data_IF_171090133127
#
_entry.id   IF_171090133127
#
_cell.length_a   1.000
_cell.length_b   1.000
_cell.length_c   1.000
_cell.angle_alpha   90.00
_cell.angle_beta   90.00
_cell.angle_gamma   90.00
#
_symmetry.space_group_name_H-M   'P 1'
#
loop_
_entity.id
_entity.type
_entity.pdbx_description
1 polymer ?
#
# COMPACT_ATOMS: atom_id res chain seq x y z
N UNK A 1 -17.22 -14.61 5.37
CA UNK A 1 -18.48 -14.86 4.59
C UNK A 1 -18.64 -14.68 3.33
N UNK A 2 -18.56 -15.37 2.25
CA UNK A 2 -18.87 -15.03 0.86
C UNK A 2 -20.07 -14.95 0.85
N UNK A 3 -20.48 -13.63 0.82
CA UNK A 3 -21.92 -13.20 -0.07
C UNK A 3 -22.03 -14.15 -1.24
N UNK A 4 -23.36 -14.83 -1.54
CA UNK A 4 -24.54 -14.96 -2.19
C UNK A 4 -23.80 -15.25 -3.73
N UNK A 5 -22.58 -15.36 -4.28
CA UNK A 5 -21.80 -15.13 -5.20
C UNK A 5 -21.96 -16.85 -6.15
N UNK A 6 -22.03 -17.08 -6.92
CA UNK A 6 -21.95 -18.72 -7.80
C UNK A 6 -20.85 -19.18 -7.79
N UNK A 7 -19.91 -18.24 -7.38
CA UNK A 7 -18.08 -18.87 -7.03
C UNK A 7 -18.40 -19.89 -5.70
N UNK A 8 -17.37 -20.86 -6.41
CA UNK A 8 -17.05 -21.98 -5.08
C UNK A 8 -15.61 -22.07 -5.16
N UNK A 9 -15.33 -22.02 -3.19
CA UNK A 9 -13.73 -22.22 -3.23
C UNK A 9 -13.54 -23.86 -3.30
N UNK A 10 -12.44 -24.61 -3.94
CA UNK A 10 -12.51 -26.15 -3.49
C UNK A 10 -10.76 -25.76 -3.42
N UNK A 11 -10.73 -26.06 -2.13
CA UNK A 11 -9.38 -26.28 -1.30
C UNK A 11 -9.26 -27.98 -1.11
N UNK A 12 -7.71 -28.26 -1.78
CA UNK A 12 -7.05 -29.53 -1.75
C UNK A 12 -5.64 -29.60 -1.25
N UNK A 13 -5.92 -30.23 -0.21
CA UNK A 13 -4.02 -30.49 0.32
C UNK A 13 -3.55 -31.48 -0.10
N UNK A 14 -2.18 -31.37 0.14
CA UNK A 14 -1.02 -32.59 -0.24
C UNK A 14 -1.77 -33.76 -0.20
N UNK A 15 -2.68 -34.27 1.07
CA UNK A 15 -2.70 -35.33 1.63
C UNK A 15 -3.90 -35.95 0.66
N UNK A 16 -4.71 -35.36 -0.43
CA UNK A 16 -5.30 -35.69 -1.47
C UNK A 16 -4.80 -36.38 -2.50
N UNK A 17 -3.41 -35.81 -2.74
CA UNK A 17 -2.77 -36.39 -3.67
C UNK A 17 -2.14 -37.50 -3.49
N UNK A 18 -1.37 -37.67 -2.15
CA UNK A 18 -1.09 -38.69 -2.09
C UNK A 18 -2.36 -39.97 -2.02
N UNK A 19 -3.12 -39.67 -1.37
CA UNK A 19 -4.56 -41.06 -2.00
C UNK A 19 -4.52 -41.65 -3.31
N UNK A 20 -3.89 -40.54 -4.16
CA UNK A 20 -4.42 -40.90 -5.64
C UNK A 20 -3.18 -41.12 -6.47
N UNK A 21 -1.89 -40.99 -5.47
CA UNK A 21 -0.74 -40.96 -6.26
C UNK A 21 0.17 -41.04 -5.58
N UNK A 22 0.83 -42.48 -5.40
CA UNK A 22 2.40 -42.84 -4.58
C UNK A 22 3.48 -41.78 -4.96
N UNK A 23 3.45 -42.04 -6.13
CA UNK A 23 5.11 -41.13 -6.55
C UNK A 23 5.14 -39.98 -6.10
N UNK A 24 3.77 -39.57 -5.50
CA UNK A 24 3.87 -37.68 -5.35
C UNK A 24 4.54 -37.78 -3.40
N UNK A 25 4.81 -39.32 -2.72
CA UNK A 25 5.33 -39.07 -1.77
C UNK A 25 6.80 -38.90 -1.69
N UNK A 26 7.73 -39.21 -2.47
CA UNK A 26 8.96 -38.81 -2.83
C UNK A 26 9.13 -37.39 -3.08
N UNK A 27 8.78 -36.96 -3.69
CA UNK A 27 8.49 -35.47 -4.22
C UNK A 27 8.09 -34.44 -3.02
N UNK A 28 6.98 -34.95 -2.21
CA UNK A 28 7.23 -33.77 -0.94
C UNK A 28 7.94 -34.32 -0.40
N UNK A 29 8.34 -35.23 0.53
CA UNK A 29 9.71 -35.17 1.26
C UNK A 29 10.59 -34.91 1.05
N UNK A 30 10.68 -34.65 -0.50
CA UNK A 30 12.16 -33.51 -0.50
C UNK A 30 11.70 -32.21 -0.39
N UNK A 31 10.79 -32.04 -1.05
CA UNK A 31 9.78 -30.08 -0.73
C UNK A 31 10.01 -29.77 0.38
N UNK A 32 9.45 -30.92 1.43
CA UNK A 32 9.27 -30.55 2.97
C UNK A 32 10.61 -30.19 3.41
N UNK A 33 12.06 -30.81 2.90
CA UNK A 33 13.37 -30.52 3.40
C UNK A 33 13.67 -29.16 2.89
N UNK A 34 13.01 -28.14 1.78
CA UNK A 34 13.66 -27.35 1.28
C UNK A 34 12.91 -25.84 1.42
N UNK A 35 11.40 -26.45 2.02
CA UNK A 35 10.62 -25.42 2.41
C UNK A 35 10.59 -25.03 3.88
N UNK A 36 10.46 -23.67 3.87
CA UNK A 36 10.42 -23.41 5.83
C UNK A 36 8.87 -24.01 6.44
N UNK A 37 8.79 -24.34 7.22
CA UNK A 37 7.13 -24.36 7.76
C UNK A 37 5.73 -23.75 7.33
N UNK A 38 5.86 -22.58 6.96
CA UNK A 38 5.09 -21.75 6.75
C UNK A 38 4.70 -21.30 5.28
N UNK A 39 6.08 -21.48 4.23
CA UNK A 39 6.00 -21.66 2.74
C UNK A 39 5.39 -23.20 2.54
N UNK A 40 5.75 -24.14 3.26
CA UNK A 40 5.03 -25.56 3.64
C UNK A 40 3.40 -25.15 3.74
N UNK A 41 3.22 -25.05 4.55
CA UNK A 41 1.52 -24.52 5.04
C UNK A 41 1.07 -24.03 3.99
N UNK A 42 1.17 -22.71 3.15
CA UNK A 42 0.96 -21.80 2.17
C UNK A 42 0.70 -23.26 1.34
N UNK A 43 1.68 -23.79 0.68
CA UNK A 43 2.01 -24.02 -0.43
C UNK A 43 1.03 -25.60 -0.77
N UNK A 44 1.38 -26.39 0.38
CA UNK A 44 0.71 -27.50 -0.08
C UNK A 44 -0.57 -28.18 1.27
N UNK A 45 -0.87 -27.37 1.87
CA UNK A 45 -1.43 -27.31 2.88
C UNK A 45 -2.68 -26.48 2.51
N UNK A 46 -2.64 -26.26 1.78
CA UNK A 46 -3.98 -24.35 1.65
C UNK A 46 -4.19 -23.66 2.70
N UNK A 47 -3.22 -23.67 3.46
CA UNK A 47 -3.13 -22.68 4.48
C UNK A 47 -3.47 -21.14 4.52
N UNK A 48 -4.48 -20.37 4.56
CA UNK A 48 -4.69 -19.24 4.19
C UNK A 48 -4.42 -18.36 5.41
N UNK A 49 -2.64 -18.22 5.14
CA UNK A 49 -2.00 -17.52 6.40
C UNK A 49 -2.16 -16.21 6.12
N UNK A 50 -3.55 -15.09 7.25
CA UNK A 50 -3.83 -13.86 6.55
C UNK A 50 -2.30 -13.11 7.12
N UNK A 51 -1.20 -13.79 8.36
CA UNK A 51 -0.53 -12.91 8.86
C UNK A 51 0.87 -14.09 8.79
N UNK A 52 2.06 -13.28 7.87
CA UNK A 52 3.08 -13.83 7.32
C UNK A 52 4.26 -12.95 9.07
N UNK A 53 4.44 -14.29 9.47
CA UNK A 53 5.43 -14.01 10.82
C UNK A 53 6.72 -12.95 9.88
N UNK A 54 7.06 -13.09 8.41
CA UNK A 54 8.05 -11.84 7.62
C UNK A 54 6.79 -11.10 7.43
N UNK A 55 6.06 -10.51 7.34
CA UNK A 55 5.14 -9.57 7.03
C UNK A 55 5.85 -8.46 7.73
N UNK A 56 6.26 -7.61 6.61
CA UNK A 56 6.92 -6.25 7.36
C UNK A 56 5.69 -5.36 8.37
N UNK A 57 4.39 -5.59 7.65
CA UNK A 57 3.19 -5.32 8.70
C UNK A 57 2.24 -6.36 9.44
N UNK A 58 1.84 -6.19 10.51
CA UNK A 58 1.25 -6.90 11.03
C UNK A 58 -0.40 -5.98 10.44
N UNK A 59 -1.38 -7.14 10.17
CA UNK A 59 -2.49 -6.90 9.55
C UNK A 59 -3.28 -6.04 10.57
N UNK A 60 -3.83 -6.95 12.12
CA UNK A 60 -4.18 -6.49 13.37
C UNK A 60 -3.38 -4.76 13.50
N UNK A 61 -2.27 -4.79 13.46
CA UNK A 61 -1.94 -3.08 13.53
C UNK A 61 -2.18 -2.69 12.32
N UNK A 62 -2.32 -2.64 10.96
CA UNK A 62 -3.39 -2.10 10.17
C UNK A 62 -4.30 -1.75 10.30
N UNK A 63 -5.37 -2.25 10.96
CA UNK A 63 -6.60 -2.74 11.35
C UNK A 63 -6.73 -1.60 12.52
N UNK A 64 -6.18 -1.34 13.57
CA UNK A 64 -6.28 -0.71 14.61
C UNK A 64 -5.54 1.02 14.54
N UNK A 65 -4.97 0.97 12.90
CA UNK A 65 -4.55 1.91 12.81
C UNK A 65 -5.63 2.52 11.06
N UNK A 66 -6.94 1.70 11.23
CA UNK A 66 -7.51 2.51 10.44
C UNK A 66 -8.60 3.19 11.05
N UNK A 67 -8.30 4.15 11.74
CA UNK A 67 -9.23 5.22 12.46
C UNK A 67 -9.94 6.22 12.34
N UNK A 68 -9.26 6.70 10.49
CA UNK A 68 -9.87 7.73 10.21
C UNK A 68 -11.39 7.70 10.02
N UNK A 69 -12.54 9.14 10.60
CA UNK A 69 -13.70 9.01 10.57
C UNK A 69 -13.87 9.30 9.05
N UNK A 70 -13.28 10.35 8.40
CA UNK A 70 -13.54 11.28 7.19
C UNK A 70 -12.36 11.26 6.36
N UNK A 71 -12.60 10.57 5.37
CA UNK A 71 -11.02 10.24 4.36
C UNK A 71 -11.30 11.14 2.98
N UNK A 72 -10.35 11.33 2.55
CA UNK A 72 -10.04 12.74 1.60
C UNK A 72 -10.72 11.89 0.40
N UNK A 73 -12.00 12.55 -0.38
CA UNK A 73 -12.13 11.68 -1.80
C UNK A 73 -11.80 12.75 -3.03
N UNK A 74 -10.67 11.98 -3.44
CA UNK A 74 -10.67 13.43 -4.94
C UNK A 74 -11.89 13.39 -6.02
N UNK A 75 -11.70 14.59 -6.63
CA UNK A 75 -12.33 14.87 -7.67
C UNK A 75 -11.89 14.00 -9.40
N UNK A 76 -12.64 13.32 -10.01
CA UNK A 76 -11.94 12.41 -11.19
C UNK A 76 -12.13 13.81 -12.25
N UNK A 77 -11.51 13.40 -13.06
CA UNK A 77 -11.70 14.36 -14.55
C UNK A 77 -10.54 16.06 -14.29
N UNK A 78 -11.46 16.65 -14.81
CA UNK A 78 -10.77 18.16 -15.06
C UNK A 78 -11.52 18.59 -14.02
N UNK A 79 -12.87 18.52 -13.66
CA UNK A 79 -13.29 18.92 -12.68
C UNK A 79 -12.31 18.91 -11.17
N UNK A 80 -11.38 18.20 -10.48
CA UNK A 80 -10.37 18.26 -9.71
C UNK A 80 -9.33 19.96 -10.05
N UNK A 81 -8.96 20.46 -11.23
CA UNK A 81 -8.10 21.41 -11.19
C UNK A 81 -8.79 22.41 -11.62
N UNK A 82 -10.64 22.62 -11.59
CA UNK A 82 -11.16 23.70 -11.02
C UNK A 82 -11.15 24.78 -9.75
N UNK A 83 -11.07 25.51 -9.95
CA UNK A 83 -11.01 26.45 -8.60
C UNK A 83 -11.78 26.08 -7.22
N UNK A 84 -12.79 25.31 -7.80
CA UNK A 84 -13.93 25.13 -6.75
C UNK A 84 -13.64 24.28 -6.00
N UNK A 85 -13.77 24.66 -4.42
CA UNK A 85 -13.35 23.65 -3.40
C UNK A 85 -13.79 22.27 -3.69
N UNK A 86 -13.34 21.82 -3.79
CA UNK A 86 -13.86 20.34 -3.16
C UNK A 86 -14.41 20.15 -2.07
N UNK A 87 -15.56 19.77 -2.33
CA UNK A 87 -16.94 19.87 -1.19
C UNK A 87 -16.58 18.54 -0.39
N UNK A 88 -16.23 17.44 -0.58
CA UNK A 88 -15.60 16.24 0.16
C UNK A 88 -14.26 16.29 0.58
N UNK A 89 -13.11 17.77 0.59
CA UNK A 89 -11.66 17.89 0.98
C UNK A 89 -11.89 18.56 2.27
N UNK A 90 -10.40 17.48 3.10
CA UNK A 90 -10.27 17.84 4.25
C UNK A 90 -10.02 19.35 4.08
N UNK A 91 -10.23 20.22 5.40
CA UNK A 91 -9.58 21.35 5.70
C UNK A 91 -8.37 21.34 6.13
N UNK A 92 -7.59 22.26 5.62
CA UNK A 92 -5.82 22.02 6.06
C UNK A 92 -5.55 22.72 7.09
N UNK A 93 -5.06 22.12 7.93
CA UNK A 93 -4.81 23.01 9.52
C UNK A 93 -3.52 23.67 9.85
N UNK A 94 -3.57 24.62 10.51
CA UNK A 94 -2.07 25.41 10.52
C UNK A 94 -1.05 24.35 11.09
N UNK A 95 -0.23 24.79 10.30
CA UNK A 95 0.92 23.53 10.56
C UNK A 95 1.30 22.36 9.62
N UNK A 96 0.01 22.03 9.25
CA UNK A 96 -0.26 20.48 8.43
C UNK A 96 0.71 20.81 7.32
N UNK A 97 1.62 19.62 6.66
CA UNK A 97 2.07 19.21 5.61
C UNK A 97 1.56 18.36 4.81
N UNK A 98 1.20 18.44 3.51
CA UNK A 98 0.20 17.72 2.90
C UNK A 98 1.68 16.63 1.67
N UNK A 99 1.58 15.44 1.31
CA UNK A 99 2.19 15.07 0.57
C UNK A 99 1.73 14.15 -0.62
N UNK A 100 1.96 14.55 -1.70
CA UNK A 100 1.48 13.40 -2.54
C UNK A 100 2.48 12.48 -3.10
N UNK A 101 2.53 11.28 -3.29
CA UNK A 101 3.55 10.22 -2.99
C UNK A 101 3.11 9.14 -4.19
N UNK A 102 3.94 9.34 -5.07
CA UNK A 102 3.48 8.69 -6.50
C UNK A 102 4.57 7.54 -6.80
N UNK A 103 4.47 6.41 -6.99
CA UNK A 103 4.86 5.06 -7.18
C UNK A 103 4.88 4.62 -8.67
N UNK A 104 5.32 5.05 -9.57
CA UNK A 104 4.92 5.01 -11.29
C UNK A 104 5.33 3.61 -11.70
N UNK A 105 4.67 2.46 -12.29
CA UNK A 105 4.59 1.53 -13.14
C UNK A 105 4.58 2.07 -14.65
N UNK A 106 5.74 1.04 -15.83
CA UNK A 106 5.78 1.90 -17.00
C UNK A 106 4.41 0.89 -17.28
N UNK A 107 3.72 0.96 -18.46
CA UNK A 107 3.47 0.04 -19.18
C UNK A 107 4.00 -0.69 -20.47
N UNK A 108 4.38 -2.24 -20.07
CA UNK A 108 5.24 -3.16 -20.70
C UNK A 108 4.81 -4.70 -20.24
N UNK A 109 3.87 -5.32 -21.15
CA UNK A 109 3.98 -6.44 -21.21
C UNK A 109 2.35 -6.96 -19.63
N UNK A 110 2.88 -8.20 -20.34
CA UNK A 110 0.84 -8.71 -19.59
C UNK A 110 1.22 -8.79 -18.22
N UNK A 111 2.00 -8.47 -17.26
CA UNK A 111 2.87 -8.85 -15.86
C UNK A 111 2.59 -7.48 -15.00
N UNK A 112 2.26 -6.65 -15.64
CA UNK A 112 2.84 -4.88 -15.63
C UNK A 112 2.20 -5.04 -13.77
N UNK A 113 3.04 -4.31 -13.17
CA UNK A 113 3.09 -3.52 -11.60
C UNK A 113 1.87 -2.45 -11.52
N UNK A 114 1.20 -2.19 -10.63
CA UNK A 114 0.08 -0.81 -10.56
C UNK A 114 1.11 0.45 -10.26
N UNK A 115 0.40 1.26 -10.76
CA UNK A 115 1.14 2.50 -10.07
C UNK A 115 0.18 2.77 -9.19
N UNK A 116 0.79 3.53 -7.84
CA UNK A 116 0.13 3.34 -7.00
C UNK A 116 0.35 5.17 -6.39
N UNK A 117 -0.63 5.97 -6.20
CA UNK A 117 -1.19 7.33 -5.55
C UNK A 117 -1.47 7.05 -4.19
N UNK A 118 -0.86 7.86 -3.33
CA UNK A 118 -0.67 8.19 -2.15
C UNK A 118 -1.08 9.53 -1.26
N UNK A 119 -2.31 10.02 -0.86
CA UNK A 119 -2.01 11.35 -0.34
C UNK A 119 -2.05 11.09 1.39
N UNK A 120 -0.90 12.01 1.60
CA UNK A 120 -0.51 11.39 2.96
C UNK A 120 -0.49 13.05 3.77
N UNK A 121 -1.12 13.34 5.07
CA UNK A 121 -1.30 14.22 6.16
C UNK A 121 0.03 14.41 7.08
N UNK A 122 0.81 15.01 7.51
CA UNK A 122 1.37 15.30 8.42
C UNK A 122 1.51 16.55 9.40
N UNK A 123 0.23 15.84 10.63
CA UNK A 123 -0.27 16.70 11.44
C UNK A 123 0.89 17.06 12.28
N UNK A 124 1.21 18.15 12.92
CA UNK A 124 2.11 18.43 14.06
C UNK A 124 1.19 18.00 15.13
N UNK A 125 1.80 17.82 15.63
CA UNK A 125 2.09 16.57 17.08
C UNK A 125 2.63 17.77 18.09
N UNK A 126 1.43 18.01 19.14
CA UNK A 126 1.69 18.73 20.85
C UNK A 126 2.97 18.14 21.33
N UNK A 127 2.90 16.94 21.62
CA UNK A 127 4.18 15.72 22.47
C UNK A 127 5.13 16.14 21.45
N UNK A 128 6.36 16.15 22.79
CA UNK A 128 7.64 16.23 22.31
C UNK A 128 8.12 14.43 22.40
N UNK A 129 8.87 14.60 21.35
CA UNK A 129 9.36 12.77 21.77
C UNK A 129 11.01 12.97 21.91
N UNK A 130 11.26 12.21 23.40
CA UNK A 130 12.79 11.89 23.36
C UNK A 130 13.35 11.35 22.47
N UNK A 131 14.58 11.53 21.82
CA UNK A 131 14.68 10.56 21.01
C UNK A 131 16.21 10.50 21.71
N UNK A 132 16.83 9.36 21.59
CA UNK A 132 18.31 8.40 22.15
C UNK A 132 19.05 8.85 21.04
N UNK A 133 20.13 9.32 20.87
CA UNK A 133 21.33 9.07 19.77
C UNK A 133 21.71 7.84 20.10
N UNK A 134 21.94 7.13 19.25
CA UNK A 134 22.68 5.95 18.53
C UNK A 134 23.50 5.56 19.53
N UNK A 135 24.68 6.83 20.20
CA UNK A 135 25.60 6.19 21.15
C UNK A 135 24.94 6.60 22.61
N UNK A 136 23.73 6.68 22.82
CA UNK A 136 23.33 6.83 23.82
C UNK A 136 23.31 8.17 24.89
N UNK A 137 24.22 8.96 24.21
CA UNK A 137 24.63 9.93 25.34
C UNK A 137 23.58 11.36 24.89
N UNK A 138 23.08 11.28 24.31
CA UNK A 138 22.44 12.95 23.53
C UNK A 138 20.68 12.21 23.63
N UNK A 139 19.97 12.87 24.52
CA UNK A 139 18.39 13.53 24.32
C UNK A 139 18.28 14.52 23.57
N UNK A 140 17.67 14.36 22.34
CA UNK A 140 17.15 15.51 21.67
C UNK A 140 15.65 15.27 21.38
N UNK A 141 14.60 16.56 22.10
CA UNK A 141 13.74 16.84 22.10
C UNK A 141 13.22 17.24 20.70
N UNK A 142 12.56 16.56 19.88
CA UNK A 142 11.63 16.59 18.84
C UNK A 142 10.45 16.90 18.88
N UNK A 143 9.74 17.16 18.30
CA UNK A 143 8.04 17.40 17.76
C UNK A 143 8.10 16.51 16.51
N UNK A 144 6.79 15.48 16.96
CA UNK A 144 6.86 14.41 16.06
C UNK A 144 5.75 15.29 14.59
N UNK A 145 5.50 14.42 13.72
CA UNK A 145 4.17 14.64 13.14
C UNK A 145 3.75 13.53 13.00
N UNK A 146 1.93 13.29 13.50
CA UNK A 146 1.55 12.32 13.08
C UNK A 146 0.88 12.26 11.68
N UNK A 147 1.16 10.96 11.21
CA UNK A 147 1.11 10.52 9.94
C UNK A 147 -0.41 9.87 9.18
N UNK A 148 -1.00 10.19 8.50
CA UNK A 148 -2.00 9.83 8.35
C UNK A 148 -2.23 9.79 6.43
N UNK A 149 -2.65 8.51 6.37
CA UNK A 149 -2.76 8.39 5.31
C UNK A 149 -4.43 8.46 4.52
N UNK A 150 -4.70 9.37 3.77
CA UNK A 150 -6.01 10.16 3.74
C UNK A 150 -6.68 9.34 2.06
N UNK A 151 -5.96 8.92 1.21
CA UNK A 151 -6.19 8.35 0.29
C UNK A 151 -5.15 7.72 -0.55
N UNK A 152 -5.72 6.45 -0.93
CA UNK A 152 -4.72 5.61 -1.67
C UNK A 152 -5.33 4.80 -3.00
N UNK A 153 -4.82 5.16 -4.44
CA UNK A 153 -5.48 4.80 -5.63
C UNK A 153 -4.20 3.68 -6.05
N UNK A 154 -4.77 3.05 -6.77
CA UNK A 154 -4.06 1.83 -7.51
C UNK A 154 -4.51 1.80 -9.11
N UNK A 155 -3.67 2.06 -10.30
CA UNK A 155 -4.05 2.44 -11.23
C UNK A 155 -3.25 1.12 -11.91
N UNK A 156 -3.64 1.07 -12.77
CA UNK A 156 -3.29 -0.28 -13.79
C UNK A 156 -2.55 0.68 -15.07
N UNK A 157 -1.07 0.25 -15.27
CA UNK A 157 0.14 0.89 -16.24
C UNK A 157 -0.66 1.46 -17.14
N UNK A 158 -0.74 2.50 -17.50
CA UNK A 158 -1.35 3.35 -18.11
C UNK A 158 0.13 4.62 -19.20
N UNK A 159 -0.47 5.47 -19.77
CA UNK A 159 0.32 5.86 -21.22
C UNK A 159 0.84 7.39 -19.51
N UNK A 160 2.03 7.57 -19.65
CA UNK A 160 2.95 8.57 -18.64
C UNK A 160 2.33 9.85 -18.53
N UNK A 161 1.56 10.52 -19.46
CA UNK A 161 0.45 11.33 -19.91
C UNK A 161 -0.63 11.35 -19.33
N UNK A 162 -1.46 10.36 -19.19
CA UNK A 162 -2.32 10.53 -18.02
C UNK A 162 -2.26 10.17 -16.71
N UNK A 163 -1.22 9.69 -16.13
CA UNK A 163 -0.33 9.36 -15.38
C UNK A 163 -0.11 10.70 -14.66
N UNK A 164 0.33 11.48 -15.68
CA UNK A 164 0.77 12.94 -15.12
C UNK A 164 -0.66 13.86 -14.43
N UNK A 165 -1.55 13.57 -15.92
CA UNK A 165 -2.64 14.60 -15.48
C UNK A 165 -3.61 14.20 -14.10
N UNK A 166 -3.06 12.93 -13.86
CA UNK A 166 -4.11 12.56 -12.68
C UNK A 166 -2.83 12.65 -11.47
N UNK A 167 -1.82 12.85 -11.74
CA UNK A 167 -1.13 13.38 -10.63
C UNK A 167 -1.32 15.05 -10.06
N UNK A 168 -1.37 15.43 -11.53
CA UNK A 168 -1.95 17.15 -10.90
C UNK A 168 -3.22 16.87 -10.64
N UNK A 169 -3.78 16.32 -10.80
CA UNK A 169 -5.05 16.96 -10.42
C UNK A 169 -5.02 16.37 -8.98
N UNK A 170 -4.63 15.63 -8.35
CA UNK A 170 -4.31 14.86 -7.43
C UNK A 170 -4.14 15.94 -6.14
N UNK A 171 -2.63 16.76 -6.52
CA UNK A 171 -2.35 17.46 -6.21
C UNK A 171 -3.17 18.13 -5.77
N UNK A 172 -3.14 19.24 -6.70
CA UNK A 172 -4.27 20.21 -6.94
C UNK A 172 -5.78 19.88 -5.72
N UNK A 173 -6.04 18.74 -6.55
CA UNK A 173 -7.41 18.67 -5.26
C UNK A 173 -7.58 18.33 -3.68
N UNK A 174 -6.20 17.55 -3.37
CA UNK A 174 -5.46 17.51 -1.86
C UNK A 174 -5.13 18.64 -1.41
N UNK A 175 -4.45 19.82 -2.82
CA UNK A 175 -4.15 21.39 -1.96
C UNK A 175 -2.55 20.66 -1.31
N UNK A 176 -1.57 19.65 -1.92
CA UNK A 176 -0.55 18.98 -1.76
C UNK A 176 0.41 20.20 -1.47
N UNK A 177 1.49 20.18 -0.63
CA UNK A 177 3.20 21.04 -0.54
C UNK A 177 3.87 20.57 -1.08
N UNK A 178 4.00 19.26 -1.16
CA UNK A 178 5.24 18.37 -1.94
C UNK A 178 4.28 16.72 -2.61
N UNK A 179 5.23 16.73 -4.10
CA UNK A 179 4.78 15.69 -4.75
C UNK A 179 6.06 14.94 -4.66
N UNK A 180 6.00 13.87 -4.22
CA UNK A 180 7.81 12.50 -4.45
C UNK A 180 7.43 11.34 -5.31
N UNK A 181 8.13 11.63 -6.38
CA UNK A 181 8.08 10.61 -7.36
C UNK A 181 9.09 9.63 -6.85
N UNK A 182 9.43 8.41 -7.52
CA UNK A 182 10.51 7.40 -7.51
C UNK A 182 10.75 7.79 -8.92
N UNK A 183 12.00 8.83 -9.09
CA UNK A 183 12.46 9.20 -10.28
C UNK A 183 13.19 7.97 -10.83
N UNK A 184 12.99 6.59 -10.79
CA UNK A 184 14.09 5.44 -11.22
C UNK A 184 12.88 5.18 -12.33
N UNK A 185 13.75 4.86 -13.32
CA UNK A 185 12.87 4.57 -14.43
C UNK A 185 11.80 5.70 -15.13
N UNK A 186 10.63 5.33 -14.96
CA UNK A 186 9.08 5.79 -15.47
C UNK A 186 8.97 6.72 -14.76
N UNK A 187 9.51 7.04 -13.43
CA UNK A 187 9.43 8.52 -12.90
C UNK A 187 9.88 9.81 -13.63
N UNK A 188 11.04 9.31 -14.63
CA UNK A 188 11.56 10.48 -15.11
C UNK A 188 10.89 10.88 -16.08
N UNK A 189 10.00 9.78 -17.17
CA UNK A 189 9.26 10.49 -17.98
C UNK A 189 8.09 11.10 -17.09
N UNK A 190 7.26 11.01 -16.49
CA UNK A 190 6.83 11.96 -15.95
C UNK A 190 6.90 13.38 -15.24
N UNK A 191 8.17 13.91 -15.12
CA UNK A 191 8.39 14.41 -14.26
C UNK A 191 8.92 16.13 -15.54
N UNK A 192 9.20 15.64 -16.74
CA UNK A 192 9.56 15.85 -17.90
C UNK A 192 8.06 16.52 -18.38
#
# INVERSE_FOLDING_TARGET
MLSGGTSCVIAMDYSIALKHNIKTRNFLIKERKKLDPMSWAIEYENQMIAENARSFFNYDQLNRNRRLKRAFYPRRNDEALLRQKNKYGIPKQVGEIRILSCDIAMEGGNDTDNSIFSCIRLLPESQEHKVMDTAGEHITIKRGYRRQVVYMESVHGGETTKQAIRIKQLYTDFNADYCVLDGRNAGISVYD
#
